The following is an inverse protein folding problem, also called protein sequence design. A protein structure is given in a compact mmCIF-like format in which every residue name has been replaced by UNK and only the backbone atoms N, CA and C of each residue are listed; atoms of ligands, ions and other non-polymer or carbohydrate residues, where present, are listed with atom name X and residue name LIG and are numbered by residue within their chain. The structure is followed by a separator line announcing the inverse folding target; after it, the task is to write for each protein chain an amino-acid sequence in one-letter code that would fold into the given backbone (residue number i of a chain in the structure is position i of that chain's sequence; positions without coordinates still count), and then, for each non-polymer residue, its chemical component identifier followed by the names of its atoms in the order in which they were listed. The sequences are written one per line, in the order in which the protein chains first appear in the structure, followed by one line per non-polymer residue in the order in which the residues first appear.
data_IF_122100390661
#
_entry.id   IF_122100390661
#
_cell.length_a   1.000
_cell.length_b   1.000
_cell.length_c   1.000
_cell.angle_alpha   90.00
_cell.angle_beta   90.00
_cell.angle_gamma   90.00
#
_symmetry.space_group_name_H-M   'P 1'
#
loop_
_entity.id
_entity.type
_entity.pdbx_description
1 polymer ?
#
# COMPACT_ATOMS: atom_id res chain seq x y z
N UNK A 1 -9.46 -14.39 -9.44
CA UNK A 1 -9.04 -13.79 -8.72
C UNK A 1 -8.41 -14.81 -7.47
N UNK A 2 -7.65 -14.49 -7.02
CA UNK A 2 -6.52 -15.13 -5.60
C UNK A 2 -7.52 -14.83 -4.71
N UNK A 3 -7.72 -15.59 -3.24
CA UNK A 3 -8.60 -15.32 -2.82
C UNK A 3 -7.79 -15.22 -1.41
N UNK A 4 -7.72 -14.12 -0.32
CA UNK A 4 -7.22 -13.67 1.10
C UNK A 4 -7.64 -14.28 1.91
N UNK A 5 -7.53 -14.94 3.53
CA UNK A 5 -8.20 -15.24 4.77
C UNK A 5 -9.16 -14.13 5.50
N UNK A 6 -8.65 -12.46 4.53
CA UNK A 6 -8.93 -11.75 5.49
C UNK A 6 -10.26 -11.22 4.99
N UNK A 7 -11.12 -10.73 5.99
CA UNK A 7 -12.78 -10.75 5.66
C UNK A 7 -12.76 -9.19 5.53
N UNK A 8 -14.24 -8.85 5.01
CA UNK A 8 -14.28 -7.73 4.61
C UNK A 8 -14.86 -6.61 5.57
N UNK A 9 -14.94 -7.26 6.92
CA UNK A 9 -15.42 -6.65 8.09
C UNK A 9 -13.82 -6.11 9.02
N UNK A 10 -13.69 -6.99 8.71
CA UNK A 10 -11.70 -6.26 8.97
C UNK A 10 -11.31 -5.43 7.94
N UNK A 11 -10.96 -5.81 6.56
CA UNK A 11 -10.81 -4.43 6.06
C UNK A 11 -11.47 -3.03 6.76
N UNK A 12 -12.93 -3.55 6.79
CA UNK A 12 -13.64 -1.98 7.19
C UNK A 12 -13.06 -1.35 8.78
N UNK A 13 -12.96 -2.25 9.86
CA UNK A 13 -11.91 -1.96 11.01
C UNK A 13 -10.71 -1.27 10.34
N UNK A 14 -9.99 -2.00 9.39
CA UNK A 14 -8.92 -1.46 8.77
C UNK A 14 -8.80 0.26 8.74
N UNK A 15 -9.62 0.58 7.64
CA UNK A 15 -10.27 1.20 6.56
C UNK A 15 -10.66 2.66 7.87
N UNK A 16 -11.05 2.22 8.74
CA UNK A 16 -11.81 3.06 9.78
C UNK A 16 -10.73 3.98 11.24
N UNK A 17 -9.90 2.66 10.96
CA UNK A 17 -8.69 2.83 11.69
C UNK A 17 -7.39 4.42 11.04
N UNK A 18 -7.51 4.11 9.69
CA UNK A 18 -6.78 4.68 9.20
C UNK A 18 -7.25 6.32 8.68
N UNK A 19 -8.37 6.01 8.97
CA UNK A 19 -9.13 7.34 8.56
C UNK A 19 -8.94 8.33 9.52
N UNK A 20 -8.50 8.12 10.72
CA UNK A 20 -8.40 8.89 11.85
C UNK A 20 -6.89 9.82 11.82
N UNK A 21 -6.12 9.21 11.09
CA UNK A 21 -4.38 9.33 11.29
C UNK A 21 -4.23 9.95 9.81
N UNK A 22 -3.00 10.51 9.92
CA UNK A 22 -1.94 11.15 8.79
C UNK A 22 -0.86 10.93 9.15
N UNK A 23 0.26 11.04 8.02
CA UNK A 23 1.74 11.29 8.53
C UNK A 23 1.97 12.36 9.00
N UNK A 24 1.51 13.36 8.84
CA UNK A 24 1.32 14.83 9.77
C UNK A 24 0.28 15.70 9.80
N UNK A 25 0.01 16.20 10.89
CA UNK A 25 -0.94 16.66 11.40
C UNK A 25 -1.86 17.58 10.07
N UNK A 26 -1.49 17.35 9.33
CA UNK A 26 -2.47 17.98 7.64
C UNK A 26 -2.27 17.77 6.73
N UNK A 27 -2.55 17.64 5.19
CA UNK A 27 -2.65 16.91 4.55
C UNK A 27 -0.90 17.11 3.78
N UNK A 28 -0.28 15.74 3.88
CA UNK A 28 1.20 16.18 3.23
C UNK A 28 1.36 16.13 1.91
N UNK A 29 -0.01 16.30 1.05
CA UNK A 29 0.14 16.41 -0.37
C UNK A 29 0.27 18.00 -1.08
N UNK A 30 -0.18 19.39 0.52
CA UNK A 30 0.27 20.57 0.24
C UNK A 30 1.77 20.91 0.56
N UNK A 31 2.66 19.69 0.99
CA UNK A 31 4.05 19.99 0.85
C UNK A 31 4.42 19.68 -0.66
N UNK A 32 4.24 18.49 -1.37
CA UNK A 32 4.59 18.38 -2.67
C UNK A 32 3.74 18.55 -3.70
N UNK A 33 3.00 18.97 -3.53
CA UNK A 33 1.76 18.97 -4.66
C UNK A 33 1.66 17.89 -5.05
N UNK A 34 0.94 16.68 -4.00
CA UNK A 34 0.78 15.71 -4.07
C UNK A 34 1.06 14.56 -5.39
N UNK A 35 2.35 14.40 -5.28
CA UNK A 35 3.50 13.77 -6.40
C UNK A 35 3.24 12.68 -6.17
N UNK A 36 2.62 11.65 -5.21
CA UNK A 36 2.90 10.47 -4.91
C UNK A 36 1.29 10.29 -6.12
N UNK A 37 0.35 11.05 -6.17
CA UNK A 37 -0.77 11.06 -6.79
C UNK A 37 -0.54 11.83 -8.25
N UNK A 38 -0.31 12.27 -8.48
CA UNK A 38 0.07 13.47 -10.05
C UNK A 38 0.90 12.61 -10.33
N UNK A 39 1.89 12.20 -10.05
CA UNK A 39 2.57 10.94 -11.37
C UNK A 39 2.25 10.06 -12.17
N UNK A 40 1.20 9.72 -11.43
CA UNK A 40 0.19 8.58 -12.01
C UNK A 40 -0.60 9.56 -13.51
N UNK A 41 -0.26 10.92 -13.68
CA UNK A 41 -0.79 10.84 -14.88
C UNK A 41 0.25 10.83 -16.13
N UNK A 42 1.68 11.15 -15.76
CA UNK A 42 2.36 11.10 -16.94
C UNK A 42 2.86 9.20 -17.21
N UNK A 43 2.45 8.30 -16.02
CA UNK A 43 2.85 7.07 -16.31
C UNK A 43 1.63 5.77 -15.65
N UNK A 44 1.24 5.52 -16.83
CA UNK A 44 0.21 4.64 -16.35
C UNK A 44 0.44 3.08 -16.21
N UNK A 45 1.90 3.05 -15.57
CA UNK A 45 2.41 1.96 -14.65
C UNK A 45 2.28 2.07 -13.27
N UNK A 46 2.13 3.15 -12.99
CA UNK A 46 1.61 3.50 -11.65
C UNK A 46 -0.02 3.44 -11.17
N UNK A 47 0.24 2.71 -9.83
CA UNK A 47 -0.92 2.17 -9.64
C UNK A 47 -1.03 1.88 -8.55
N UNK A 48 -2.08 1.28 -7.85
CA UNK A 48 -1.99 0.27 -6.86
C UNK A 48 -2.73 -1.01 -6.93
N UNK A 49 -1.94 -1.73 -6.12
CA UNK A 49 -2.26 -3.44 -6.16
C UNK A 49 -3.15 -3.81 -5.27
N UNK A 50 -4.59 -4.16 -4.95
CA UNK A 50 -5.36 -4.16 -3.54
C UNK A 50 -5.03 -5.59 -3.41
N UNK A 51 -4.61 -5.42 -2.02
CA UNK A 51 -4.35 -6.37 -1.23
C UNK A 51 -5.54 -7.50 -1.49
N UNK A 52 -5.15 -9.01 -1.21
CA UNK A 52 -5.93 -10.37 -1.01
C UNK A 52 -7.76 -9.89 -0.36
N UNK A 53 -8.58 -9.53 -1.37
CA UNK A 53 -9.53 -8.93 -0.53
C UNK A 53 -10.32 -8.01 -0.52
N UNK A 54 -9.18 -6.95 -0.45
CA UNK A 54 -9.16 -5.60 -0.10
C UNK A 54 -10.52 -5.24 -1.29
N UNK A 55 -10.07 -5.58 -2.81
CA UNK A 55 -11.41 -4.77 -3.80
C UNK A 55 -13.20 -4.95 -3.27
N UNK A 56 -13.20 -5.78 -2.11
CA UNK A 56 -14.90 -5.57 -1.33
C UNK A 56 -15.01 -4.69 -0.60
N UNK A 57 -13.79 -3.58 -0.38
CA UNK A 57 -14.00 -2.14 0.11
C UNK A 57 -14.23 -1.05 -1.28
N UNK A 58 -14.28 -1.19 -2.42
CA UNK A 58 -14.84 -0.40 -3.61
C UNK A 58 -15.86 -0.68 -3.93
N UNK A 59 -16.79 0.36 -4.63
CA UNK A 59 -17.34 0.09 -5.74
C UNK A 59 -16.51 0.27 -6.99
N UNK A 60 -17.21 -1.14 -7.94
CA UNK A 60 -16.38 -0.70 -9.32
C UNK A 60 -17.33 0.48 -10.18
N UNK A 61 -18.46 0.41 -9.76
CA UNK A 61 -19.21 1.64 -10.69
C UNK A 61 -18.90 2.91 -10.25
N UNK A 62 -18.31 2.71 -8.51
CA UNK A 62 -18.24 3.96 -8.45
C UNK A 62 -17.44 5.36 -9.10
N UNK A 63 -16.68 4.87 -10.25
CA UNK A 63 -16.31 5.50 -10.90
C UNK A 63 -14.91 6.34 -10.96
N UNK A 64 -14.22 6.28 -9.41
CA UNK A 64 -13.35 7.24 -9.74
C UNK A 64 -11.96 6.14 -9.91
N UNK A 65 -12.06 4.93 -10.09
CA UNK A 65 -11.37 3.92 -9.94
C UNK A 65 -10.94 3.17 -11.68
N UNK A 66 -9.91 3.25 -12.27
CA UNK A 66 -10.10 2.20 -13.73
C UNK A 66 -9.03 0.28 -12.88
N UNK A 67 -9.60 -0.19 -13.54
CA UNK A 67 -9.59 -1.58 -12.83
C UNK A 67 -9.02 -2.16 -13.72
N UNK A 68 -8.07 -3.01 -13.65
CA UNK A 68 -7.35 -4.21 -13.96
C UNK A 68 -7.15 -5.09 -13.73
N UNK A 69 -6.68 -6.50 -14.19
CA UNK A 69 -6.60 -7.63 -13.76
C UNK A 69 -5.27 -8.34 -14.04
N UNK A 70 -4.45 -8.09 -13.11
CA UNK A 70 -3.15 -8.69 -13.74
C UNK A 70 -3.11 -10.46 -13.06
N UNK A 71 -2.13 -10.42 -14.06
CA UNK A 71 -1.86 -12.57 -14.39
C UNK A 71 -1.06 -12.27 -12.88
N UNK A 72 -0.79 -13.38 -11.61
CA UNK A 72 0.22 -13.00 -11.08
C UNK A 72 1.54 -13.64 -11.72
N UNK A 73 1.47 -14.89 -12.04
CA UNK A 73 2.41 -15.17 -12.91
C UNK A 73 3.78 -14.69 -14.10
N UNK A 74 3.48 -12.87 -14.11
CA UNK A 74 3.47 -12.22 -15.23
C UNK A 74 4.25 -10.72 -14.50
N UNK A 75 4.44 -11.29 -12.84
CA UNK A 75 5.20 -10.39 -12.33
C UNK A 75 5.99 -10.92 -11.03
N UNK A 76 6.81 -10.05 -10.37
CA UNK A 76 7.48 -11.14 -9.19
C UNK A 76 6.57 -11.18 -8.34
N UNK A 77 5.65 -12.00 -8.45
CA UNK A 77 4.71 -11.80 -6.58
C UNK A 77 5.60 -13.19 -6.48
N UNK A 78 4.95 -13.25 -4.86
CA UNK A 78 5.17 -14.73 -4.19
C UNK A 78 4.62 -16.04 -5.01
N UNK A 79 5.04 -17.11 -5.06
CA UNK A 79 4.48 -18.18 -5.98
C UNK A 79 3.05 -19.03 -5.31
N UNK A 80 2.99 -18.44 -4.12
CA UNK A 80 0.82 -18.70 -3.56
C UNK A 80 0.45 -17.72 -3.87
N UNK A 81 1.03 -16.79 -4.29
CA UNK A 81 -0.18 -15.71 -5.77
C UNK A 81 -0.14 -16.33 -6.81
N UNK A 82 -1.01 -17.70 -6.80
CA UNK A 82 -1.35 -18.00 -8.34
C UNK A 82 -2.76 -17.59 -9.07
N UNK A 83 -2.62 -16.91 -9.54
CA UNK A 83 -4.05 -16.16 -10.33
C UNK A 83 -3.96 -15.07 -10.78
N UNK A 84 -5.13 -14.11 -10.72
CA UNK A 84 -5.46 -12.73 -10.73
C UNK A 84 -5.36 -11.84 -9.99
N UNK A 85 -5.21 -10.48 -9.41
CA UNK A 85 -4.91 -9.49 -8.56
C UNK A 85 -5.87 -8.19 -9.01
N UNK A 86 -6.07 -7.38 -8.56
CA UNK A 86 -6.48 -6.56 -9.03
C UNK A 86 -5.29 -5.19 -8.98
N UNK A 87 -5.08 -4.21 -9.85
CA UNK A 87 -4.20 -3.18 -10.55
C UNK A 87 -5.46 -2.07 -10.61
N UNK A 88 -5.07 -0.96 -9.98
CA UNK A 88 -6.04 0.35 -9.28
C UNK A 88 -5.29 1.39 -10.18
N UNK A 89 -5.85 2.15 -10.81
CA UNK A 89 -5.49 3.33 -11.11
C UNK A 89 -6.87 5.14 -10.59
N UNK A 90 -6.19 6.16 -10.19
CA UNK A 90 -7.08 6.82 -9.87
C UNK A 90 -7.18 8.00 -11.05
N UNK A 91 -8.48 8.01 -11.30
CA UNK A 91 -9.02 8.87 -12.59
C UNK A 91 -8.80 10.04 -12.87
N UNK A 92 -8.69 10.80 -11.50
CA UNK A 92 -8.73 12.05 -11.59
C UNK A 92 -7.83 12.22 -10.20
N UNK A 93 -6.35 12.19 -10.07
CA UNK A 93 -5.53 12.60 -8.78
C UNK A 93 -5.17 13.55 -8.94
N UNK A 94 -4.96 14.59 -7.79
CA UNK A 94 -5.18 13.78 -6.50
C UNK A 94 -6.67 13.69 -5.82
N UNK A 95 -7.62 13.71 -6.48
CA UNK A 95 -8.67 14.31 -6.24
C UNK A 95 -9.90 13.03 -5.80
N UNK A 96 -9.04 12.10 -5.11
CA UNK A 96 -9.80 11.00 -5.12
C UNK A 96 -10.66 10.65 -3.21
N UNK A 97 -11.76 10.16 -3.37
CA UNK A 97 -12.34 10.06 -1.74
C UNK A 97 -11.67 9.72 -0.69
N UNK A 98 -10.80 10.31 0.13
CA UNK A 98 -9.99 10.12 1.20
C UNK A 98 -10.24 8.81 1.72
N UNK A 99 -11.29 8.61 2.09
CA UNK A 99 -11.83 6.92 2.92
C UNK A 99 -11.94 6.08 2.09
N UNK A 100 -11.75 6.43 0.91
CA UNK A 100 -11.94 5.02 -0.10
C UNK A 100 -10.42 4.56 -0.45
N UNK A 101 -9.61 5.38 0.23
CA UNK A 101 -8.32 5.09 -0.48
C UNK A 101 -7.54 3.29 -0.18
N UNK A 102 -6.86 2.84 -1.55
CA UNK A 102 -6.22 1.94 -0.94
C UNK A 102 -5.27 1.97 0.54
N UNK A 103 -5.55 0.16 1.14
CA UNK A 103 -4.33 0.36 2.38
C UNK A 103 -3.01 1.35 1.91
N UNK A 104 -2.06 0.38 0.83
CA UNK A 104 -1.06 1.21 0.21
C UNK A 104 -0.78 2.26 0.18
N UNK A 105 -2.03 3.11 -0.18
CA UNK A 105 -2.08 5.15 -0.43
C UNK A 105 -2.30 5.92 1.18
N UNK A 106 -2.59 4.52 2.07
CA UNK A 106 -3.00 4.83 3.31
C UNK A 106 -1.95 4.96 4.36
N UNK A 107 -0.83 3.69 4.37
CA UNK A 107 -0.03 3.79 5.23
C UNK A 107 1.60 4.26 4.51
N UNK A 108 1.73 4.76 3.66
CA UNK A 108 2.61 5.41 2.72
C UNK A 108 2.70 6.70 3.57
N UNK A 109 4.19 7.07 3.59
CA UNK A 109 5.38 6.76 3.54
C UNK A 109 5.67 5.31 3.98
N UNK A 110 5.50 4.55 4.70
CA UNK A 110 5.65 3.65 5.42
C UNK A 110 5.38 2.47 4.73
N UNK A 111 6.34 0.89 4.67
CA UNK A 111 6.27 0.11 4.11
C UNK A 111 6.05 -0.87 5.47
N UNK A 112 5.87 -2.17 5.54
CA UNK A 112 6.26 -3.21 6.43
C UNK A 112 7.90 -3.80 5.84
N UNK A 113 7.93 -3.92 6.66
CA UNK A 113 9.20 -5.09 6.52
C UNK A 113 9.41 -5.76 7.85
N UNK A 114 9.89 -7.66 7.13
CA UNK A 114 9.99 -8.53 8.06
C UNK A 114 11.13 -9.42 8.15
N UNK A 115 12.00 -8.73 9.29
CA UNK A 115 13.26 -9.68 9.14
C UNK A 115 13.16 -11.17 9.03
N UNK A 116 14.76 -11.72 8.96
CA UNK A 116 14.61 -13.37 8.76
C UNK A 116 14.25 -13.77 10.06
N UNK A 117 13.78 -13.38 11.70
CA UNK A 117 13.03 -14.29 12.49
C UNK A 117 11.87 -14.10 12.56
N UNK A 118 11.20 -13.05 11.15
CA UNK A 118 9.75 -12.73 11.34
C UNK A 118 9.43 -11.68 12.22
N UNK A 119 9.91 -11.18 13.19
CA UNK A 119 9.62 -9.44 13.48
C UNK A 119 9.21 -8.68 12.36
N UNK A 120 8.10 -8.40 12.53
CA UNK A 120 7.80 -6.95 11.83
C UNK A 120 7.82 -5.53 12.33
N UNK A 121 8.50 -5.42 11.26
CA UNK A 121 8.58 -3.65 11.24
C UNK A 121 8.06 -2.51 10.40
N UNK A 122 8.08 -1.05 10.51
CA UNK A 122 7.79 -0.79 9.50
C UNK A 122 9.32 0.53 9.24
N UNK A 123 9.40 0.53 7.96
CA UNK A 123 10.39 1.11 7.14
C UNK A 123 9.79 2.56 5.99
N UNK A 124 10.79 3.35 5.69
CA UNK A 124 10.21 4.04 5.05
C UNK A 124 9.95 3.52 4.07
N UNK A 125 9.12 3.85 2.69
CA UNK A 125 9.42 3.20 1.35
C UNK A 125 10.52 3.19 0.37
N UNK A 126 11.15 2.58 0.18
CA UNK A 126 12.65 2.10 -0.29
C UNK A 126 12.22 1.64 -2.22
N UNK A 127 11.32 1.72 -2.23
CA UNK A 127 10.57 1.48 -3.69
C UNK A 127 11.55 2.61 -5.03
N UNK A 128 12.06 2.18 -5.94
CA UNK A 128 12.26 3.13 -6.93
C UNK A 128 10.93 3.70 -7.26
N UNK A 129 10.71 5.07 -6.76
CA UNK A 129 9.17 5.44 -7.25
C UNK A 129 9.80 7.01 -8.44
N UNK A 130 9.14 7.17 -9.68
CA UNK A 130 9.84 7.93 -10.33
C UNK A 130 9.18 9.33 -9.79
N UNK A 131 9.28 9.73 -8.62
CA UNK A 131 9.13 10.91 -8.09
C UNK A 131 9.83 10.89 -6.50
N UNK A 132 10.09 12.41 -5.73
CA UNK A 132 10.45 12.46 -5.28
C UNK A 132 9.49 12.97 -3.65
N UNK A 133 9.54 12.09 -2.69
CA UNK A 133 8.84 12.17 -1.34
C UNK A 133 9.40 13.09 -0.93
N UNK A 134 9.21 14.37 -0.29
CA UNK A 134 9.82 14.61 0.69
C UNK A 134 9.84 14.36 2.13
N UNK A 135 9.08 13.02 2.86
CA UNK A 135 9.00 12.35 3.93
C UNK A 135 9.31 11.36 3.81
N UNK A 136 9.77 11.23 2.55
CA UNK A 136 11.03 10.00 2.40
C UNK A 136 12.47 10.09 2.82
N UNK A 137 12.61 11.51 1.39
CA UNK A 137 13.90 12.08 1.32
C UNK A 137 14.83 12.74 2.53
N UNK A 138 13.45 13.16 3.41
CA UNK A 138 14.18 14.08 4.58
C UNK A 138 14.38 13.30 5.75
N UNK A 139 13.79 11.50 5.50
CA UNK A 139 13.33 10.98 6.95
C UNK A 139 12.36 11.14 7.95
N UNK A 140 11.03 12.80 7.71
CA UNK A 140 10.50 13.44 8.23
C UNK A 140 9.96 12.62 9.77
N UNK A 141 9.87 13.21 10.68
CA UNK A 141 9.15 12.82 12.07
C UNK A 141 7.48 12.56 11.61
N UNK A 142 7.18 11.19 11.13
CA UNK A 142 5.88 10.93 11.70
C UNK A 142 5.14 11.34 12.53
N UNK A 143 3.87 11.54 12.61
CA UNK A 143 2.72 12.00 13.76
C UNK A 143 2.92 9.81 14.44
N UNK A 144 3.24 9.64 15.79
CA UNK A 144 3.41 9.05 16.44
C UNK A 144 1.79 7.67 16.46
N UNK A 145 0.16 8.71 16.04
CA UNK A 145 -0.84 7.82 16.21
C UNK A 145 -0.57 7.17 14.59
N UNK A 146 0.01 7.94 13.56
CA UNK A 146 -0.04 6.74 12.20
C UNK A 146 0.85 6.01 12.56
N UNK A 147 1.84 5.95 12.91
CA UNK A 147 2.97 4.81 12.99
C UNK A 147 2.38 3.44 13.64
N UNK A 148 1.69 4.06 15.01
CA UNK A 148 1.15 2.98 15.98
C UNK A 148 0.21 2.17 14.85
N UNK A 149 -0.72 3.20 14.12
CA UNK A 149 -2.35 2.79 13.65
C UNK A 149 -1.85 2.14 12.32
N UNK A 150 -0.69 2.50 11.73
CA UNK A 150 0.14 1.87 10.47
C UNK A 150 0.38 0.34 10.77
N UNK A 151 1.32 0.39 12.07
CA UNK A 151 1.86 -0.79 12.06
C UNK A 151 0.87 -2.24 12.46
N UNK A 152 0.03 -0.71 13.56
CA UNK A 152 -1.74 -2.11 14.07
C UNK A 152 -2.03 -2.89 12.65
N UNK A 153 -2.25 -2.32 11.92
CA UNK A 153 -3.25 -2.85 10.64
C UNK A 153 -2.25 -4.07 10.17
N UNK A 154 -1.01 -3.56 10.11
CA UNK A 154 -0.28 -4.86 9.35
C UNK A 154 -0.12 -6.03 10.38
N UNK A 155 -0.10 -5.82 11.64
CA UNK A 155 0.08 -7.07 12.86
C UNK A 155 -1.13 -7.41 11.97
N UNK A 156 -2.14 -7.10 11.85
CA UNK A 156 -3.34 -7.60 11.34
C UNK A 156 -3.25 -8.19 9.98
N UNK A 157 -2.95 -7.64 9.56
CA UNK A 157 -2.66 -8.04 7.64
C UNK A 157 -2.01 -9.08 7.45
N UNK A 158 -0.93 -9.51 8.08
CA UNK A 158 0.22 -10.44 7.73
C UNK A 158 -0.22 -11.83 8.75
N UNK A 159 -1.36 -11.93 8.93
CA UNK A 159 -2.00 -13.11 9.28
C UNK A 159 -2.88 -13.98 8.34
N UNK A 160 -3.19 -13.13 7.39
CA UNK A 160 -3.14 -13.73 6.04
C UNK A 160 -2.17 -14.46 5.18
N UNK A 161 -2.15 -15.64 5.08
CA UNK A 161 -0.72 -16.13 4.65
C UNK A 161 -0.53 -15.72 3.59
N UNK A 162 -1.52 -14.98 2.35
CA UNK A 162 -0.85 -14.26 0.72
C UNK A 162 -0.12 -13.06 1.40
N UNK A 163 -0.74 -12.56 2.42
CA UNK A 163 -0.42 -10.82 2.72
C UNK A 163 1.06 -10.79 3.51
N UNK A 164 1.01 -12.17 4.18
CA UNK A 164 2.55 -12.42 4.82
C UNK A 164 3.85 -13.18 4.02
N UNK A 165 3.66 -13.89 2.77
CA UNK A 165 4.26 -13.94 1.65
C UNK A 165 4.68 -13.13 0.44
N UNK A 166 3.79 -11.89 0.82
CA UNK A 166 3.76 -10.73 -0.06
C UNK A 166 4.78 -9.63 0.70
N UNK A 167 4.81 -9.91 1.83
CA UNK A 167 5.53 -8.83 2.86
C UNK A 167 6.76 -8.86 2.73
N UNK A 168 7.00 -10.49 3.77
CA UNK A 168 8.45 -11.45 3.44
C UNK A 168 9.05 -11.54 2.01
N UNK A 169 8.48 -11.53 0.84
CA UNK A 169 9.15 -11.96 -0.09
C UNK A 169 10.24 -10.35 -0.39
N UNK A 170 8.72 -9.19 -0.47
CA UNK A 170 9.33 -7.78 -1.00
C UNK A 170 10.50 -7.18 0.28
N UNK A 171 10.63 -8.11 1.46
CA UNK A 171 11.96 -8.02 2.60
C UNK A 171 13.00 -8.34 2.48
N UNK A 172 12.72 -9.46 1.74
CA UNK A 172 14.18 -10.55 1.00
C UNK A 172 14.73 -9.76 0.11
N UNK A 173 13.86 -9.10 -1.10
CA UNK A 173 14.36 -8.77 -2.14
C UNK A 173 15.02 -7.26 -1.88
N UNK A 174 14.48 -6.41 -0.94
CA UNK A 174 15.12 -5.21 -0.07
C UNK A 174 16.54 -5.61 0.18
N UNK A 175 16.60 -6.30 1.18
CA UNK A 175 18.28 -6.88 1.58
C UNK A 175 18.83 -7.65 0.37
N UNK A 176 18.25 -8.11 -0.13
CA UNK A 176 19.42 -8.52 -1.84
C UNK A 176 19.75 -7.37 -2.34
N UNK A 177 18.70 -6.26 -2.93
CA UNK A 177 19.39 -5.05 -3.18
C UNK A 177 20.50 -4.67 -2.37
N UNK A 178 20.41 -4.13 -0.83
CA UNK A 178 21.17 -3.21 -0.08
C UNK A 178 22.44 -4.14 0.10
N UNK A 179 22.73 -5.42 -0.96
CA UNK A 179 23.85 -6.08 -0.41
C UNK A 179 24.80 -6.05 -1.62
N UNK A 180 23.99 -5.33 -2.92
CA UNK A 180 24.90 -5.34 -4.68
C UNK A 180 25.40 -3.96 -3.78
#
# INVERSE_FOLDING_TARGET
MIKGRTRKRTYRAIYRLLDRVSPVPFDCGTICGSVCCTAAYDDESLGMMLLPGEEKMHDRSGGWLTWEALITNEYEFPESWNGRIWFVRCKEPPHCPRQLRPIQCRTFPLTPHMDEDGGLSLIYNDFDLPYVCPMIEDEAELDESFVKATMTVWKHLIRDPLIYDLVWKESRDRERQQRK
#
